data_IF_656834990292
#
_entry.id   IF_656834990292
#
_cell.length_a   1.000
_cell.length_b   1.000
_cell.length_c   1.000
_cell.angle_alpha   90.00
_cell.angle_beta   90.00
_cell.angle_gamma   90.00
#
_symmetry.space_group_name_H-M   'P 1'
#
loop_
_entity.id
_entity.type
_entity.pdbx_description
1 polymer ?
#
# COMPACT_ATOMS: atom_id res chain seq x y z
N UNK A 1 -1.61 -5.03 -4.37
CA UNK A 1 -2.88 -5.34 -5.27
C UNK A 1 -2.21 -5.60 -6.76
N UNK A 2 -3.37 -6.13 -7.25
CA UNK A 2 -3.40 -6.17 -8.66
C UNK A 2 -4.00 -5.21 -9.76
N UNK A 3 -4.38 -4.05 -9.05
CA UNK A 3 -4.82 -2.55 -9.71
C UNK A 3 -3.68 -1.85 -10.76
N UNK A 4 -4.42 -2.24 -12.01
CA UNK A 4 -4.03 -1.50 -12.98
C UNK A 4 -3.50 0.22 -12.72
N UNK A 5 -2.06 0.20 -12.79
CA UNK A 5 -1.86 1.86 -12.61
C UNK A 5 -1.21 2.27 -14.07
N UNK A 6 -0.88 3.80 -14.66
CA UNK A 6 -0.04 4.80 -15.10
C UNK A 6 0.91 4.58 -14.67
N UNK A 7 1.95 4.65 -15.73
CA UNK A 7 3.76 4.50 -15.15
C UNK A 7 3.63 6.24 -14.06
N UNK A 8 5.13 6.15 -14.03
CA UNK A 8 4.90 7.27 -13.22
C UNK A 8 5.29 8.62 -14.30
N UNK A 9 5.03 9.93 -14.48
CA UNK A 9 4.88 10.90 -15.41
C UNK A 9 6.51 10.95 -15.93
N UNK A 10 6.60 11.22 -17.41
CA UNK A 10 7.46 11.69 -18.15
C UNK A 10 8.73 10.29 -17.18
N UNK A 11 8.73 9.36 -17.02
CA UNK A 11 9.58 8.33 -17.34
C UNK A 11 9.17 6.90 -18.06
N UNK A 12 10.49 6.66 -18.50
CA UNK A 12 10.53 5.18 -19.29
C UNK A 12 11.49 4.32 -18.81
N UNK A 13 10.73 3.14 -18.09
CA UNK A 13 11.21 2.67 -17.40
C UNK A 13 11.24 1.01 -18.07
N UNK A 14 12.17 0.39 -18.19
CA UNK A 14 12.66 -0.49 -18.67
C UNK A 14 12.29 -2.18 -18.07
N UNK A 15 11.28 -2.43 -18.57
CA UNK A 15 10.27 -3.81 -18.39
C UNK A 15 11.54 -4.94 -17.96
N UNK A 16 11.20 -5.80 -16.57
CA UNK A 16 11.84 -6.82 -15.75
C UNK A 16 10.98 -8.01 -15.36
N UNK A 17 11.44 -9.08 -16.64
CA UNK A 17 10.61 -9.83 -16.59
C UNK A 17 10.57 -10.64 -15.82
N UNK A 18 9.85 -12.25 -15.12
CA UNK A 18 8.47 -11.95 -15.84
C UNK A 18 7.64 -11.07 -15.06
N UNK A 19 6.91 -10.68 -15.52
CA UNK A 19 5.52 -9.54 -15.11
C UNK A 19 5.17 -10.58 -14.17
N UNK A 20 4.22 -9.29 -13.57
CA UNK A 20 3.52 -9.62 -12.51
C UNK A 20 2.48 -11.31 -12.38
N UNK A 21 2.07 -11.99 -11.20
CA UNK A 21 1.57 -13.43 -11.50
C UNK A 21 0.19 -12.80 -12.11
N UNK A 22 -0.93 -12.06 -11.70
CA UNK A 22 -1.32 -11.44 -12.48
C UNK A 22 -1.99 -11.22 -14.18
N UNK A 23 -0.97 -11.70 -14.36
CA UNK A 23 -0.65 -11.42 -16.04
C UNK A 23 -0.22 -10.30 -16.47
N UNK A 24 -0.25 -8.99 -15.91
CA UNK A 24 -0.07 -8.15 -16.00
C UNK A 24 1.04 -6.97 -15.75
N UNK A 25 1.92 -6.26 -16.22
CA UNK A 25 3.11 -5.14 -16.48
C UNK A 25 2.93 -4.01 -15.66
N UNK A 26 1.48 -3.85 -15.54
CA UNK A 26 0.95 -2.37 -15.20
C UNK A 26 0.69 -2.19 -13.65
N UNK A 27 0.25 -3.77 -13.02
CA UNK A 27 -0.61 -3.97 -11.59
C UNK A 27 0.91 -3.10 -10.58
N UNK A 28 0.08 -2.37 -9.60
CA UNK A 28 1.01 -2.01 -8.31
C UNK A 28 2.31 -2.56 -8.04
N UNK A 29 1.67 -3.69 -7.70
CA UNK A 29 2.64 -4.99 -7.04
C UNK A 29 3.57 -4.90 -8.25
N UNK A 30 3.76 -4.59 -9.78
CA UNK A 30 4.70 -4.90 -10.77
C UNK A 30 5.36 -3.31 -10.52
N UNK A 31 4.45 -2.22 -10.57
CA UNK A 31 4.85 -1.16 -11.09
C UNK A 31 5.79 -0.43 -9.75
N UNK A 32 5.34 -1.13 -8.23
CA UNK A 32 6.88 -0.74 -7.66
C UNK A 32 8.07 -1.45 -7.40
N UNK A 33 7.65 -2.92 -7.61
CA UNK A 33 8.98 -3.56 -8.16
C UNK A 33 9.79 -3.47 -9.16
N UNK A 34 9.43 -3.14 -10.59
CA UNK A 34 9.97 -2.32 -11.36
C UNK A 34 10.62 -0.51 -11.10
N UNK A 35 9.37 0.02 -11.02
CA UNK A 35 9.77 1.40 -11.54
C UNK A 35 10.29 1.70 -10.31
N UNK A 36 10.50 1.45 -8.74
CA UNK A 36 11.01 1.46 -7.51
C UNK A 36 11.97 1.18 -7.47
N UNK A 37 12.10 -0.35 -7.23
CA UNK A 37 13.28 -1.04 -6.25
C UNK A 37 13.66 -1.92 -7.81
N UNK A 38 13.46 -1.58 -9.00
CA UNK A 38 14.17 -2.25 -10.45
C UNK A 38 14.72 -3.54 -10.28
N UNK A 39 13.87 -4.60 -9.36
CA UNK A 39 14.23 -5.79 -9.04
C UNK A 39 13.17 -6.99 -9.30
N UNK A 40 13.51 -8.27 -9.74
CA UNK A 40 12.27 -9.38 -10.29
C UNK A 40 11.61 -9.32 -8.90
N UNK A 41 10.82 -10.43 -8.91
CA UNK A 41 9.92 -10.58 -7.85
C UNK A 41 10.34 -11.42 -7.00
N UNK A 42 11.43 -12.27 -7.25
CA UNK A 42 12.27 -12.99 -6.31
C UNK A 42 12.84 -12.48 -5.42
N UNK A 43 14.00 -11.56 -6.15
CA UNK A 43 14.66 -10.37 -5.22
C UNK A 43 13.86 -9.48 -4.44
N UNK A 44 12.93 -8.77 -5.06
CA UNK A 44 11.96 -8.10 -3.95
C UNK A 44 11.35 -8.95 -2.81
N UNK A 45 11.09 -10.01 -2.67
CA UNK A 45 10.46 -10.86 -1.78
C UNK A 45 11.07 -11.30 -1.03
N UNK A 46 12.73 -11.13 -0.97
CA UNK A 46 13.78 -10.97 0.07
C UNK A 46 14.18 -10.14 1.06
N UNK A 47 13.76 -8.33 0.05
CA UNK A 47 13.80 -7.68 1.33
C UNK A 47 12.91 -7.72 2.50
N UNK A 48 13.95 -7.04 3.71
CA UNK A 48 13.24 -7.06 4.68
C UNK A 48 12.64 -5.66 4.72
N UNK A 49 11.48 -5.53 5.85
CA UNK A 49 10.81 -4.05 6.16
C UNK A 49 11.77 -2.94 6.32
N UNK A 50 12.98 -3.34 6.56
CA UNK A 50 13.91 -2.07 7.27
C UNK A 50 14.66 -2.08 5.88
N UNK A 51 15.11 -3.10 5.03
CA UNK A 51 15.87 -2.57 3.70
C UNK A 51 15.31 -1.81 2.83
N UNK A 52 13.80 -1.63 2.89
CA UNK A 52 13.03 -1.11 1.87
C UNK A 52 13.43 0.13 2.21
N UNK A 53 12.73 0.21 4.17
CA UNK A 53 13.04 1.78 4.54
C UNK A 53 14.54 2.13 3.79
N UNK A 54 15.53 1.60 4.46
CA UNK A 54 16.93 2.08 4.20
C UNK A 54 16.93 2.65 2.51
N UNK A 55 16.58 1.76 1.74
CA UNK A 55 16.46 2.16 0.30
C UNK A 55 15.93 3.05 0.11
N UNK A 56 14.62 3.45 0.46
CA UNK A 56 13.87 4.38 -0.15
C UNK A 56 14.34 6.06 0.05
N UNK A 57 14.85 5.70 2.03
CA UNK A 57 15.47 7.02 2.30
C UNK A 57 16.63 7.35 1.70
N UNK A 58 16.99 6.66 1.29
CA UNK A 58 18.75 6.77 0.78
C UNK A 58 18.37 7.28 -0.95
N UNK A 59 17.12 6.87 -1.35
CA UNK A 59 17.52 7.19 -3.10
C UNK A 59 15.67 8.44 -3.02
N UNK A 60 15.55 9.51 -2.76
CA UNK A 60 14.72 10.37 -2.83
C UNK A 60 13.99 9.92 -3.95
N UNK A 61 14.69 9.96 -5.51
CA UNK A 61 13.44 9.85 -6.59
C UNK A 61 12.80 8.77 -6.75
N UNK A 62 13.36 7.86 -6.02
CA UNK A 62 12.74 6.31 -6.15
C UNK A 62 11.69 6.60 -5.19
N UNK A 63 11.65 7.01 -3.63
CA UNK A 63 11.00 7.43 -3.10
C UNK A 63 9.19 8.53 -3.69
N UNK A 64 9.75 9.24 -4.02
CA UNK A 64 9.00 10.21 -5.02
C UNK A 64 8.17 9.56 -5.68
N UNK A 65 8.04 8.27 -6.15
CA UNK A 65 8.04 7.24 -7.59
C UNK A 65 7.26 6.69 -6.34
N UNK A 66 6.97 5.89 -5.55
CA UNK A 66 6.49 5.17 -4.75
C UNK A 66 5.26 5.65 -4.46
N UNK A 67 6.00 7.17 -3.58
CA UNK A 67 4.40 7.65 -2.92
C UNK A 67 3.30 8.05 -3.88
N UNK A 68 3.87 8.51 -5.08
CA UNK A 68 3.46 8.37 -6.30
C UNK A 68 2.29 7.26 -6.51
N UNK A 69 2.58 6.21 -6.57
CA UNK A 69 1.90 4.77 -6.68
C UNK A 69 0.84 5.09 -5.60
N UNK A 70 1.42 5.18 -4.30
CA UNK A 70 0.57 4.69 -3.10
C UNK A 70 -0.42 5.65 -3.34
N UNK A 71 0.05 7.06 -3.28
CA UNK A 71 -1.09 8.27 -3.38
C UNK A 71 -2.16 7.92 -4.85
N UNK A 72 -2.03 7.43 -5.67
CA UNK A 72 -3.02 6.92 -6.76
C UNK A 72 -3.79 5.75 -5.78
N UNK A 73 -3.37 5.08 -5.19
CA UNK A 73 -4.09 3.74 -4.71
C UNK A 73 -4.99 4.01 -3.23
N UNK A 74 -4.44 5.28 -2.73
CA UNK A 74 -4.90 5.80 -1.44
C UNK A 74 -6.32 6.69 -2.04
N UNK A 75 -5.94 7.63 -2.96
CA UNK A 75 -7.22 8.22 -3.73
C UNK A 75 -8.38 7.39 -4.33
N UNK A 76 -7.75 6.41 -5.18
CA UNK A 76 -8.83 5.44 -5.37
C UNK A 76 -9.40 4.57 -4.17
N UNK A 77 -9.06 4.37 -2.88
CA UNK A 77 -9.66 3.73 -1.66
C UNK A 77 -10.43 4.79 -1.24
N UNK A 78 -10.12 5.90 -1.04
CA UNK A 78 -10.90 6.98 -0.37
C UNK A 78 -12.14 7.39 -1.08
N UNK A 79 -11.81 7.75 -2.63
CA UNK A 79 -12.99 7.71 -3.36
C UNK A 79 -14.18 6.92 -3.88
N UNK A 80 -13.31 5.44 -3.52
CA UNK A 80 -14.35 4.24 -4.19
C UNK A 80 -15.48 4.08 -2.74
N UNK A 81 -14.59 3.87 -1.63
CA UNK A 81 -15.12 3.53 -0.28
C UNK A 81 -15.24 4.19 0.48
N UNK A 82 -15.04 5.35 0.51
CA UNK A 82 -15.16 6.35 1.83
C UNK A 82 -14.51 6.20 3.00
N UNK A 83 -13.85 5.36 3.34
CA UNK A 83 -13.19 4.56 4.39
C UNK A 83 -13.33 5.67 5.60
N UNK A 84 -13.22 5.36 6.56
CA UNK A 84 -12.56 5.93 7.79
C UNK A 84 -11.59 5.98 8.28
N UNK A 85 -10.89 4.86 8.18
CA UNK A 85 -9.60 4.45 8.45
C UNK A 85 -8.68 3.82 7.45
N UNK A 86 -7.88 3.97 6.86
CA UNK A 86 -6.83 3.39 6.75
C UNK A 86 -5.46 2.65 7.38
N UNK A 87 -5.26 1.65 7.58
CA UNK A 87 -4.14 0.68 8.14
C UNK A 87 -3.26 0.36 6.92
N UNK A 88 -2.14 1.39 7.51
CA UNK A 88 -0.53 0.56 6.63
C UNK A 88 0.13 -0.75 7.43
N UNK A 89 -0.03 -1.41 6.75
CA UNK A 89 0.83 -3.13 7.42
C UNK A 89 1.44 -3.12 6.62
N UNK A 90 2.50 -4.36 7.15
CA UNK A 90 3.12 -5.42 6.40
C UNK A 90 4.59 -4.29 5.66
N UNK A 91 5.30 -4.91 4.79
CA UNK A 91 6.96 -4.88 4.68
C UNK A 91 6.87 -3.06 4.47
N UNK A 92 5.88 -2.48 4.13
CA UNK A 92 6.03 -0.94 3.78
C UNK A 92 6.03 -0.06 5.26
N UNK A 93 5.14 -0.86 6.30
CA UNK A 93 5.11 0.06 7.48
C UNK A 93 6.02 1.05 8.19
N UNK A 94 7.03 0.46 7.99
CA UNK A 94 8.56 1.28 8.46
C UNK A 94 9.09 2.38 7.73
N UNK A 95 8.24 2.48 6.70
CA UNK A 95 8.16 3.93 5.53
C UNK A 95 7.25 4.92 5.80
N UNK A 96 6.13 4.12 6.19
CA UNK A 96 4.61 5.36 6.41
C UNK A 96 4.68 6.38 6.91
N UNK A 97 5.89 6.54 8.28
CA UNK A 97 5.99 7.80 9.06
C UNK A 97 6.64 8.72 7.88
N UNK A 98 7.49 8.34 7.07
CA UNK A 98 8.27 9.50 6.11
C UNK A 98 7.44 9.09 4.75
N UNK A 99 6.57 8.70 4.47
CA UNK A 99 5.74 8.72 3.51
C UNK A 99 4.53 9.82 4.22
N UNK A 100 3.64 9.82 5.01
CA UNK A 100 2.69 10.45 5.42
C UNK A 100 3.09 12.22 5.22
N UNK A 101 3.83 13.07 5.48
CA UNK A 101 3.65 14.47 4.92
C UNK A 101 3.68 13.99 3.52
N UNK A 102 4.14 13.59 2.45
CA UNK A 102 4.34 13.20 0.80
C UNK A 102 3.00 13.37 0.25
N UNK A 103 2.02 11.89 1.15
CA UNK A 103 0.97 11.73 0.98
C UNK A 103 -0.19 12.66 0.55
N UNK A 104 -0.09 13.57 2.47
CA UNK A 104 -1.24 14.34 2.82
C UNK A 104 -0.91 15.46 1.39
N UNK A 105 0.23 15.67 1.43
CA UNK A 105 0.31 16.76 0.11
C UNK A 105 -0.69 16.53 -1.45
N UNK A 106 0.03 15.39 -1.50
CA UNK A 106 -0.95 14.97 -3.15
C UNK A 106 -2.50 14.71 -2.39
N UNK A 107 -2.78 14.42 -1.56
CA UNK A 107 -4.23 13.73 -1.09
C UNK A 107 -5.04 15.26 -1.55
N UNK A 108 -4.38 16.16 -0.45
CA UNK A 108 -4.70 17.53 -0.43
C UNK A 108 -5.04 18.36 -1.97
N UNK A 109 -3.86 18.08 -2.63
CA UNK A 109 -4.38 18.41 -3.98
C UNK A 109 -5.31 17.77 -4.83
N UNK A 110 -6.54 16.79 -4.52
CA UNK A 110 -7.08 16.39 -5.19
C UNK A 110 -8.45 17.01 -5.00
N UNK A 111 -9.49 16.93 -6.14
CA UNK A 111 -10.87 17.60 -6.29
C UNK A 111 -11.39 17.42 -5.00
N UNK A 112 -11.91 16.51 -4.35
CA UNK A 112 -12.41 15.48 -3.60
C UNK A 112 -11.15 15.93 -2.15
N UNK A 113 -10.81 16.59 -1.58
CA UNK A 113 -9.95 17.05 -0.50
C UNK A 113 -10.60 16.42 0.80
N UNK A 114 -12.31 16.83 0.66
CA UNK A 114 -12.92 17.07 1.88
C UNK A 114 -13.17 15.59 2.43
N UNK A 115 -13.33 14.35 1.45
CA UNK A 115 -13.03 13.35 2.10
C UNK A 115 -12.32 12.98 1.93
N UNK A 116 -11.01 12.64 1.45
CA UNK A 116 -9.52 12.84 2.28
C UNK A 116 -9.50 13.64 3.40
N UNK A 117 -9.42 14.25 4.10
CA UNK A 117 -9.37 14.97 5.35
C UNK A 117 -10.30 14.38 6.52
N UNK A 118 -11.12 13.61 6.06
CA UNK A 118 -12.06 12.29 7.00
C UNK A 118 -11.42 11.26 7.14
N UNK A 119 -10.74 10.72 6.58
CA UNK A 119 -9.66 9.67 6.71
C UNK A 119 -8.76 9.63 7.27
N UNK A 120 -8.50 8.57 8.38
CA UNK A 120 -7.41 8.51 9.44
C UNK A 120 -7.04 7.68 8.62
N UNK A 121 -5.41 7.86 9.09
CA UNK A 121 -4.05 7.12 8.20
C UNK A 121 -3.72 6.94 9.58
N UNK A 122 -3.10 5.42 9.82
CA UNK A 122 -2.36 4.38 10.49
C UNK A 122 -1.87 3.73 10.29
N UNK A 123 -0.40 3.31 11.11
CA UNK A 123 0.51 2.61 11.19
C UNK A 123 0.00 1.13 12.04
N UNK A 124 -0.17 0.08 11.14
CA UNK A 124 0.23 -1.09 12.29
C UNK A 124 0.87 -1.41 13.12
N UNK A 125 0.78 -1.57 14.46
CA UNK A 125 1.76 -2.12 15.42
C UNK A 125 2.13 -3.74 15.41
N UNK A 126 1.17 -4.23 14.85
CA UNK A 126 1.12 -6.14 14.84
C UNK A 126 2.25 -6.44 14.23
N UNK A 127 3.16 -6.08 13.48
CA UNK A 127 4.02 -6.73 12.54
C UNK A 127 3.85 -7.15 11.60
N UNK A 128 4.42 -8.96 11.62
CA UNK A 128 4.08 -9.53 9.99
C UNK A 128 3.03 -10.45 10.55
N UNK A 129 3.15 -10.44 11.51
CA UNK A 129 1.67 -11.40 11.77
C UNK A 129 0.44 -10.82 11.55
N UNK A 130 0.10 -9.40 11.83
CA UNK A 130 -0.69 -9.10 11.88
C UNK A 130 -1.97 -9.29 10.99
N UNK A 131 -1.99 -10.29 9.73
CA UNK A 131 -2.84 -10.98 8.85
C UNK A 131 -3.32 -12.03 9.70
N UNK A 132 -2.53 -13.11 9.89
CA UNK A 132 -2.85 -14.37 11.27
C UNK A 132 -3.90 -13.56 12.42
N UNK A 133 -3.24 -12.63 13.05
CA UNK A 133 -4.06 -12.47 14.41
C UNK A 133 -5.51 -11.67 13.84
N UNK A 134 -5.60 -11.34 12.60
CA UNK A 134 -6.90 -10.72 12.41
C UNK A 134 -7.33 -11.67 11.63
N UNK A 135 -7.33 -12.76 11.04
CA UNK A 135 -7.95 -13.71 10.83
C UNK A 135 -8.44 -14.59 11.97
N UNK A 136 -7.36 -14.58 13.19
CA UNK A 136 -7.96 -15.24 13.93
C UNK A 136 -9.02 -14.72 14.65
N UNK A 137 -8.83 -13.32 15.02
CA UNK A 137 -9.92 -12.09 15.58
C UNK A 137 -11.27 -12.86 14.58
N UNK A 138 -11.44 -12.52 13.59
CA UNK A 138 -12.42 -12.46 13.08
C UNK A 138 -13.25 -14.01 13.46
N UNK A 139 -12.32 -15.26 13.15
CA UNK A 139 -13.07 -16.75 13.13
C UNK A 139 -13.28 -16.60 15.00
N UNK A 140 -12.94 -16.09 15.62
CA UNK A 140 -13.27 -15.91 17.01
C UNK A 140 -14.49 -15.62 17.43
N UNK A 141 -14.87 -13.99 16.81
CA UNK A 141 -15.85 -13.51 16.78
C UNK A 141 -17.31 -14.12 15.77
N UNK A 142 -16.79 -14.60 14.52
CA UNK A 142 -17.68 -14.93 14.12
C UNK A 142 -18.57 -16.44 15.13
N UNK A 143 -17.75 -17.29 15.60
CA UNK A 143 -17.89 -18.15 16.78
C UNK A 143 -19.08 -17.90 17.28
N UNK A 144 -18.21 -16.60 18.04
CA UNK A 144 -19.18 -16.19 19.50
C UNK A 144 -20.49 -15.50 18.83
N UNK A 145 -20.22 -15.21 17.25
CA UNK A 145 -21.84 -14.43 16.86
C UNK A 145 -22.65 -15.78 16.85
N UNK A 146 -22.41 -17.05 16.24
CA UNK A 146 -23.03 -18.25 15.88
C UNK A 146 -23.66 -18.70 17.68
N UNK A 147 -23.00 -18.14 18.74
CA UNK A 147 -23.44 -18.66 19.87
C UNK A 147 -24.36 -17.08 20.85
N UNK A 148 -23.97 -16.50 20.25
CA UNK A 148 -25.11 -14.99 20.82
C UNK A 148 -25.73 -14.65 19.41
N UNK A 149 -27.02 -15.00 19.64
CA UNK A 149 -27.99 -14.26 18.49
C UNK A 149 -28.02 -12.94 18.42
N UNK A 150 -27.33 -12.51 17.62
CA UNK A 150 -27.00 -10.84 17.73
C UNK A 150 -28.50 -10.21 16.60
N UNK A 151 -29.58 -10.18 17.18
CA UNK A 151 -30.80 -9.63 16.69
C UNK A 151 -29.87 -8.33 16.61
N UNK A 152 -29.57 -7.25 15.37
CA UNK A 152 -30.13 -6.24 14.88
C UNK A 152 -31.43 -5.64 14.38
#
# INVERSE_FOLDING_TARGET
GHIELPPYPNQNFKAIEPCCSCGSCECLDYRIRNDVFEMTKKEFSELSSKEIKDYLINHPEKFEIFTYYIGKIINLLVNLLNPDLIIFTGKFKEVADYMWPLLYKQIATNKLSYIANACEFKTSNLGATSPAIGIAICAYFDKIGEAIDWQF
#
